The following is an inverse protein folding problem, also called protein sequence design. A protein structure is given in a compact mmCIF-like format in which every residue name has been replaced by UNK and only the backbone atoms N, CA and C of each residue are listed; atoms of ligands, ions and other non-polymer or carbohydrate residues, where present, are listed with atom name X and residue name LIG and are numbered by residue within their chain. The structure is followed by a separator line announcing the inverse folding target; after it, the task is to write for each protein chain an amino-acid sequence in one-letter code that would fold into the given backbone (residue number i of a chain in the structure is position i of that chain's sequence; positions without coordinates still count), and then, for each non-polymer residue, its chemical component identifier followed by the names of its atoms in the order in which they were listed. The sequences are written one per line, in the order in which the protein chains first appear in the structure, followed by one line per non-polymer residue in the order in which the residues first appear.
data_IF_844627138126
#
_entry.id   IF_844627138126
#
_cell.length_a   1.000
_cell.length_b   1.000
_cell.length_c   1.000
_cell.angle_alpha   90.00
_cell.angle_beta   90.00
_cell.angle_gamma   90.00
#
_symmetry.space_group_name_H-M   'P 1'
#
loop_
_entity.id
_entity.type
_entity.pdbx_description
1 polymer ?
#
# COMPACT_ATOMS: atom_id res chain seq x y z
N UNK A 1 -87.75 0.56 -37.78
CA UNK A 1 -88.68 -0.73 -37.21
C UNK A 1 -88.38 -1.03 -36.21
N UNK A 2 -88.52 -1.26 -34.93
CA UNK A 2 -88.39 -2.27 -33.56
C UNK A 2 -87.48 -1.50 -33.00
N UNK A 3 -87.50 -1.03 -31.99
CA UNK A 3 -88.30 -1.06 -30.98
C UNK A 3 -87.96 -2.01 -29.58
N UNK A 4 -88.03 -0.96 -28.64
CA UNK A 4 -87.65 -1.72 -26.78
C UNK A 4 -86.30 -1.63 -26.18
N UNK A 5 -86.35 -1.12 -25.19
CA UNK A 5 -86.93 -0.49 -24.04
C UNK A 5 -85.61 -0.41 -23.09
N UNK A 6 -85.43 0.97 -22.56
CA UNK A 6 -86.18 1.56 -21.18
C UNK A 6 -85.28 0.86 -19.93
N UNK A 7 -84.96 1.69 -19.13
CA UNK A 7 -85.21 1.67 -17.80
C UNK A 7 -83.37 1.94 -16.67
N UNK A 8 -83.69 3.41 -16.31
CA UNK A 8 -83.12 3.84 -14.95
C UNK A 8 -81.18 3.87 -14.86
N UNK A 9 -81.16 4.39 -13.70
CA UNK A 9 -80.94 5.54 -13.58
C UNK A 9 -80.18 5.59 -12.44
N UNK A 10 -79.63 7.02 -12.20
CA UNK A 10 -78.87 7.87 -10.90
C UNK A 10 -77.17 7.29 -10.62
N UNK A 11 -76.31 8.11 -11.07
CA UNK A 11 -75.49 8.72 -10.23
C UNK A 11 -74.71 7.78 -9.36
N UNK A 12 -73.14 8.25 -9.22
CA UNK A 12 -72.12 8.37 -8.15
C UNK A 12 -71.26 6.98 -7.75
N UNK A 13 -69.98 7.36 -8.71
CA UNK A 13 -68.67 6.74 -7.87
C UNK A 13 -67.13 7.15 -8.55
N UNK A 14 -66.96 7.73 -8.11
CA UNK A 14 -65.53 7.77 -8.28
C UNK A 14 -64.04 6.82 -8.88
N UNK A 15 -63.47 7.45 -9.12
CA UNK A 15 -61.80 7.64 -9.05
C UNK A 15 -61.26 6.97 -10.46
N UNK A 16 -60.96 7.69 -11.60
CA UNK A 16 -60.09 8.03 -11.73
C UNK A 16 -58.89 6.72 -12.62
N UNK A 17 -58.99 7.12 -13.91
CA UNK A 17 -58.07 6.01 -14.96
C UNK A 17 -57.06 5.13 -14.54
N UNK A 18 -56.96 3.82 -14.56
CA UNK A 18 -55.61 3.48 -14.98
C UNK A 18 -54.58 3.70 -15.92
N UNK A 19 -53.06 3.66 -16.04
CA UNK A 19 -52.65 3.80 -16.55
C UNK A 19 -50.73 3.09 -15.97
N UNK A 20 -50.87 2.04 -16.44
CA UNK A 20 -49.17 1.86 -16.82
C UNK A 20 -48.63 1.13 -15.62
N UNK A 21 -47.79 -0.17 -16.16
CA UNK A 21 -47.13 -1.27 -15.74
C UNK A 21 -45.62 -0.36 -15.62
N UNK A 22 -45.08 -0.43 -14.20
CA UNK A 22 -43.84 0.14 -13.33
C UNK A 22 -42.63 -0.49 -13.93
N UNK A 23 -41.88 0.48 -14.82
CA UNK A 23 -40.46 0.45 -14.95
C UNK A 23 -39.81 -0.55 -14.18
N UNK A 24 -39.06 -2.11 -14.29
CA UNK A 24 -37.94 -2.23 -14.63
C UNK A 24 -36.41 -1.42 -15.16
N UNK A 25 -36.90 -0.25 -15.69
CA UNK A 25 -36.13 0.32 -16.39
C UNK A 25 -35.83 1.97 -15.96
N UNK A 26 -35.03 1.67 -14.95
CA UNK A 26 -34.28 3.37 -14.28
C UNK A 26 -32.53 3.12 -13.49
N UNK A 27 -32.59 2.02 -13.56
CA UNK A 27 -31.50 1.61 -12.60
C UNK A 27 -30.00 1.38 -13.27
N UNK A 28 -30.35 0.90 -14.45
CA UNK A 28 -28.86 0.53 -15.66
C UNK A 28 -28.66 2.21 -16.45
N UNK A 29 -29.90 2.84 -16.69
CA UNK A 29 -29.32 4.46 -17.00
C UNK A 29 -29.08 5.07 -16.28
N UNK A 30 -29.20 5.10 -15.23
CA UNK A 30 -28.58 5.71 -13.32
C UNK A 30 -26.94 5.15 -13.91
N UNK A 31 -26.75 3.99 -13.42
CA UNK A 31 -25.16 4.01 -13.71
C UNK A 31 -24.38 4.11 -14.97
N UNK A 32 -25.16 4.56 -16.01
CA UNK A 32 -24.57 4.83 -17.45
C UNK A 32 -24.30 6.12 -17.00
N UNK A 33 -25.00 6.54 -16.35
CA UNK A 33 -24.32 8.28 -16.63
C UNK A 33 -23.75 9.11 -15.57
N UNK A 34 -23.56 8.20 -14.32
CA UNK A 34 -22.45 8.69 -13.66
C UNK A 34 -21.14 7.60 -13.41
N UNK A 35 -21.02 6.67 -14.73
CA UNK A 35 -19.33 6.52 -15.05
C UNK A 35 -18.72 7.16 -16.18
N UNK A 36 -19.42 8.29 -16.86
CA UNK A 36 -18.92 8.90 -17.71
C UNK A 36 -17.99 10.33 -17.04
N UNK A 37 -19.23 11.01 -15.59
CA UNK A 37 -18.90 11.88 -15.22
C UNK A 37 -17.50 11.69 -13.75
N UNK A 38 -17.34 9.94 -13.99
CA UNK A 38 -16.10 10.02 -12.46
C UNK A 38 -14.57 9.60 -13.85
N UNK A 39 -14.40 9.87 -15.27
CA UNK A 39 -13.89 9.19 -15.85
C UNK A 39 -13.86 7.48 -16.20
N UNK A 40 -15.22 6.66 -15.33
CA UNK A 40 -14.98 5.36 -15.69
C UNK A 40 -15.60 4.49 -17.21
N UNK A 41 -14.70 3.88 -17.32
CA UNK A 41 -15.39 2.88 -18.74
C UNK A 41 -16.40 1.86 -17.55
N UNK A 42 -17.42 1.68 -18.19
CA UNK A 42 -18.33 0.89 -17.87
C UNK A 42 -18.12 -0.66 -18.07
N UNK A 43 -18.02 -1.50 -16.91
CA UNK A 43 -17.56 -3.18 -17.08
C UNK A 43 -18.69 -3.82 -17.94
N UNK A 44 -17.76 -4.51 -18.78
CA UNK A 44 -18.72 -5.57 -19.29
C UNK A 44 -19.61 -6.38 -19.46
N UNK A 45 -21.25 -7.05 -20.13
CA UNK A 45 -21.82 -7.54 -19.50
C UNK A 45 -21.44 -9.32 -18.98
N UNK A 46 -20.12 -9.48 -19.68
CA UNK A 46 -19.96 -10.67 -18.95
C UNK A 46 -19.19 -10.91 -17.96
N UNK A 47 -18.50 -9.37 -17.50
CA UNK A 47 -17.28 -9.20 -16.39
C UNK A 47 -18.94 -9.34 -14.79
N UNK A 48 -20.19 -8.56 -15.46
CA UNK A 48 -21.04 -8.50 -14.63
C UNK A 48 -21.61 -10.27 -13.79
N UNK A 49 -21.77 -11.03 -15.11
CA UNK A 49 -22.48 -12.62 -14.98
C UNK A 49 -21.49 -13.03 -14.35
N UNK A 50 -20.15 -12.64 -14.31
CA UNK A 50 -19.09 -13.67 -13.66
C UNK A 50 -18.92 -13.50 -11.77
N UNK A 51 -19.46 -11.79 -12.04
CA UNK A 51 -19.33 -11.53 -10.30
C UNK A 51 -20.14 -11.79 -9.75
N UNK A 52 -21.51 -11.95 -10.35
CA UNK A 52 -22.63 -12.73 -9.57
C UNK A 52 -22.86 -13.75 -9.40
N UNK A 53 -22.02 -14.65 -10.31
CA UNK A 53 -22.20 -16.09 -10.62
C UNK A 53 -20.90 -16.33 -9.36
N UNK A 54 -19.63 -15.62 -8.86
CA UNK A 54 -18.77 -15.75 -7.43
C UNK A 54 -19.23 -15.50 -6.73
N UNK A 55 -20.42 -14.14 -6.53
CA UNK A 55 -21.44 -13.95 -5.28
C UNK A 55 -22.01 -14.82 -4.78
N UNK A 56 -22.89 -15.24 -5.58
CA UNK A 56 -24.31 -16.33 -5.76
C UNK A 56 -23.30 -17.56 -4.95
N UNK A 57 -22.11 -18.03 -5.12
CA UNK A 57 -21.66 -19.30 -4.90
C UNK A 57 -21.55 -19.27 -3.29
N UNK A 58 -21.64 -17.77 -2.79
CA UNK A 58 -20.76 -17.85 -1.06
C UNK A 58 -21.40 -18.53 -0.36
N UNK A 59 -20.65 -18.78 0.92
CA UNK A 59 -21.27 -18.93 2.02
C UNK A 59 -22.20 -17.99 2.40
N UNK A 60 -23.67 -18.32 3.33
CA UNK A 60 -24.08 -17.20 3.82
C UNK A 60 -23.60 -15.43 4.99
N UNK A 61 -22.93 -16.96 5.58
CA UNK A 61 -22.35 -16.27 6.55
C UNK A 61 -21.51 -14.98 5.50
N UNK A 62 -20.36 -15.56 4.88
CA UNK A 62 -19.58 -15.01 3.83
C UNK A 62 -20.39 -13.87 3.23
N UNK A 63 -21.20 -13.87 2.65
CA UNK A 63 -22.52 -13.16 2.22
C UNK A 63 -22.55 -11.62 2.92
N UNK A 64 -22.92 -12.34 4.74
CA UNK A 64 -23.27 -11.16 5.92
C UNK A 64 -22.42 -10.41 5.82
N UNK A 65 -21.40 -11.35 5.73
CA UNK A 65 -19.98 -10.18 6.31
C UNK A 65 -19.51 -9.05 4.95
N UNK A 66 -19.90 -9.99 3.89
CA UNK A 66 -19.46 -8.48 2.68
C UNK A 66 -20.57 -7.52 2.46
N UNK A 67 -21.98 -7.96 3.14
CA UNK A 67 -22.44 -6.98 2.96
C UNK A 67 -22.45 -5.70 4.40
N UNK A 68 -21.81 -5.90 4.94
CA UNK A 68 -21.67 -5.37 6.38
C UNK A 68 -20.83 -4.39 5.72
N UNK A 69 -19.76 -4.61 5.02
CA UNK A 69 -18.78 -3.72 4.82
C UNK A 69 -19.10 -3.16 3.22
N UNK A 70 -19.89 -3.53 3.07
CA UNK A 70 -20.33 -2.71 1.90
C UNK A 70 -20.34 -0.98 1.78
N UNK A 71 -20.17 -0.77 0.72
CA UNK A 71 -19.64 0.77 0.36
C UNK A 71 -20.58 1.21 -1.34
N UNK A 72 -21.48 1.66 -1.05
CA UNK A 72 -22.31 2.00 -2.44
C UNK A 72 -21.21 3.27 -3.42
N UNK A 73 -20.33 2.97 -4.54
CA UNK A 73 -20.13 3.69 -5.01
C UNK A 73 -20.23 4.99 -5.13
N UNK A 74 -21.51 5.59 -5.52
CA UNK A 74 -22.16 6.89 -5.38
C UNK A 74 -21.94 7.27 -4.08
N UNK A 75 -21.41 7.16 -3.25
CA UNK A 75 -20.87 7.91 -2.13
C UNK A 75 -19.75 8.39 -2.46
N UNK A 76 -19.10 7.92 -3.25
CA UNK A 76 -18.00 7.98 -3.55
C UNK A 76 -17.43 9.35 -4.37
N UNK A 77 -16.34 10.27 -4.23
CA UNK A 77 -15.73 11.31 -5.30
C UNK A 77 -14.55 10.70 -5.65
N UNK A 78 -13.95 10.45 -6.48
CA UNK A 78 -12.87 9.93 -7.21
C UNK A 78 -11.86 10.75 -7.42
N UNK A 79 -10.89 11.00 -7.12
CA UNK A 79 -9.62 11.99 -6.97
C UNK A 79 -8.95 11.53 -8.71
N UNK A 80 -7.45 12.09 -8.16
CA UNK A 80 -6.60 11.65 -8.89
C UNK A 80 -6.12 10.19 -8.75
N UNK A 81 -5.07 9.88 -9.68
CA UNK A 81 -4.46 8.22 -9.60
C UNK A 81 -3.58 8.86 -8.92
N UNK A 82 -3.36 7.75 -7.79
CA UNK A 82 -2.00 8.31 -6.96
C UNK A 82 -1.05 6.72 -7.15
N UNK A 83 -1.00 5.89 -7.61
CA UNK A 83 -1.06 4.59 -7.47
C UNK A 83 -1.34 3.78 -9.22
N UNK A 84 0.08 2.94 -9.50
CA UNK A 84 -0.86 2.19 -11.09
C UNK A 84 -0.18 1.24 -11.16
N UNK A 85 -1.16 -0.19 -11.16
CA UNK A 85 -0.19 -1.50 -11.13
C UNK A 85 -0.57 -2.11 -11.94
N UNK A 86 -0.02 -3.43 -12.46
CA UNK A 86 -0.38 -4.50 -13.70
C UNK A 86 -2.24 -4.28 -13.70
N UNK A 87 -2.84 -5.34 -12.34
CA UNK A 87 -3.63 -5.53 -11.69
C UNK A 87 -4.99 -4.33 -11.36
N UNK A 88 -4.81 -3.03 -10.67
CA UNK A 88 -5.12 -2.58 -10.17
C UNK A 88 -4.76 -0.82 -10.46
N UNK A 89 -5.56 -0.26 -10.66
CA UNK A 89 -5.07 1.60 -10.23
C UNK A 89 -5.78 2.04 -8.62
N UNK A 90 -4.83 2.67 -8.15
CA UNK A 90 -5.03 3.25 -6.73
C UNK A 90 -5.56 4.46 -6.87
N UNK A 91 -6.76 5.32 -6.62
CA UNK A 91 -7.04 6.65 -6.38
C UNK A 91 -7.22 7.22 -5.08
N UNK A 92 -6.83 8.43 -4.96
CA UNK A 92 -7.39 9.31 -3.95
C UNK A 92 -8.38 9.53 -4.21
N UNK A 93 -9.84 9.52 -2.90
CA UNK A 93 -10.83 9.63 -3.34
C UNK A 93 -11.64 10.60 -1.51
N UNK A 94 -12.95 11.19 -1.65
CA UNK A 94 -13.68 11.86 -0.96
C UNK A 94 -15.18 11.22 -0.39
N UNK A 95 -14.63 10.52 0.52
CA UNK A 95 -15.79 9.46 1.29
C UNK A 95 -16.59 9.57 2.60
N UNK A 96 -17.93 10.19 2.70
CA UNK A 96 -18.47 11.09 3.62
C UNK A 96 -17.51 11.63 4.49
N UNK A 97 -17.04 12.99 3.76
CA UNK A 97 -16.01 13.81 3.89
C UNK A 97 -14.63 13.53 4.71
N UNK A 98 -14.40 12.28 4.69
CA UNK A 98 -12.85 11.79 4.62
C UNK A 98 -12.24 11.57 3.35
N UNK A 99 -10.51 11.79 3.66
CA UNK A 99 -10.11 11.74 2.27
C UNK A 99 -9.50 9.75 2.73
N UNK A 100 -9.76 9.01 1.50
CA UNK A 100 -9.64 7.66 1.45
C UNK A 100 -8.78 7.39 0.16
N UNK A 101 -8.07 6.44 0.19
CA UNK A 101 -7.34 5.88 -1.25
C UNK A 101 -8.46 4.23 -1.69
N UNK A 102 -8.61 4.65 -2.92
CA UNK A 102 -9.39 3.32 -2.93
C UNK A 102 -8.51 2.68 -4.39
N UNK A 103 -8.32 1.31 -4.05
CA UNK A 103 -7.60 0.30 -4.87
C UNK A 103 -8.88 -0.02 -6.07
N UNK A 104 -9.16 0.61 -7.28
CA UNK A 104 -9.75 -0.59 -8.10
C UNK A 104 -9.12 -1.63 -9.25
N UNK A 105 -9.77 -2.60 -9.23
CA UNK A 105 -9.31 -3.55 -10.38
C UNK A 105 -9.40 -2.95 -11.90
N UNK A 106 -8.46 -3.29 -12.26
CA UNK A 106 -8.41 -2.93 -14.00
C UNK A 106 -9.46 -4.13 -14.55
N UNK A 107 -9.15 -5.04 -14.02
CA UNK A 107 -9.83 -6.56 -15.26
C UNK A 107 -9.92 -7.43 -14.03
N UNK A 108 -11.58 -7.63 -14.22
CA UNK A 108 -12.22 -8.68 -13.41
C UNK A 108 -11.87 -10.57 -13.98
N UNK A 109 -11.20 -11.32 -13.54
CA UNK A 109 -11.21 -12.94 -13.50
C UNK A 109 -12.09 -13.30 -12.36
N UNK A 110 -12.39 -14.88 -12.58
CA UNK A 110 -12.49 -15.20 -11.52
C UNK A 110 -11.42 -15.28 -10.55
N UNK A 111 -10.01 -15.30 -10.63
CA UNK A 111 -8.71 -15.07 -9.72
C UNK A 111 -9.02 -13.92 -9.42
N UNK A 112 -8.76 -13.19 -10.18
CA UNK A 112 -8.91 -11.59 -9.71
C UNK A 112 -9.96 -11.09 -8.34
N UNK A 113 -11.11 -11.74 -9.12
CA UNK A 113 -12.55 -11.69 -7.70
C UNK A 113 -12.14 -12.29 -6.70
N UNK A 114 -12.01 -13.57 -6.62
CA UNK A 114 -11.31 -14.55 -5.77
C UNK A 114 -9.99 -13.77 -4.37
N UNK A 115 -9.12 -13.45 -5.41
CA UNK A 115 -7.85 -12.79 -4.57
C UNK A 115 -8.46 -11.25 -4.10
N UNK A 116 -9.15 -10.50 -4.75
CA UNK A 116 -9.86 -9.78 -3.62
C UNK A 116 -10.57 -9.70 -2.72
N UNK A 117 -11.07 -10.99 -3.00
CA UNK A 117 -12.26 -11.34 -1.52
C UNK A 117 -11.61 -11.54 -0.83
N UNK A 118 -10.43 -12.62 -0.65
CA UNK A 118 -10.01 -12.72 0.36
C UNK A 118 -8.89 -11.67 0.67
N UNK A 119 -8.47 -10.60 0.25
CA UNK A 119 -7.81 -9.70 0.84
C UNK A 119 -8.99 -8.95 1.66
N UNK A 120 -9.84 -8.68 1.03
CA UNK A 120 -10.70 -7.78 2.28
C UNK A 120 -11.47 -8.43 3.16
N UNK A 121 -12.19 -9.60 3.13
CA UNK A 121 -12.02 -10.59 4.51
C UNK A 121 -10.64 -10.73 5.12
N UNK A 122 -9.49 -10.94 4.70
CA UNK A 122 -8.18 -10.99 6.03
C UNK A 122 -8.25 -9.37 6.74
N UNK A 123 -8.72 -8.55 5.60
CA UNK A 123 -8.71 -6.86 6.02
C UNK A 123 -9.41 -6.58 6.95
N UNK A 124 -10.74 -6.92 6.81
CA UNK A 124 -12.07 -6.43 7.76
C UNK A 124 -11.34 -6.75 9.22
N UNK A 125 -10.89 -7.72 9.70
CA UNK A 125 -10.66 -7.90 10.93
C UNK A 125 -9.04 -7.91 11.43
N UNK A 126 -7.93 -7.16 10.49
CA UNK A 126 -6.85 -6.11 11.26
C UNK A 126 -7.44 -5.42 11.64
N UNK A 127 -6.85 -5.17 12.85
CA UNK A 127 -7.27 -3.46 13.61
C UNK A 127 -5.58 -3.35 14.51
N UNK A 128 -4.67 -2.63 14.02
CA UNK A 128 -3.73 -1.96 14.75
C UNK A 128 -2.74 -0.96 13.86
N UNK A 129 -1.87 -0.18 15.00
CA UNK A 129 -1.86 1.15 14.15
C UNK A 129 -1.24 1.41 13.00
N UNK A 130 -0.35 0.25 13.10
CA UNK A 130 0.94 0.12 11.81
C UNK A 130 0.46 -1.12 10.91
N UNK A 131 -0.83 -1.29 10.59
CA UNK A 131 -2.04 -1.77 9.18
C UNK A 131 -2.43 -0.87 9.03
N UNK A 132 -2.71 -0.54 7.69
CA UNK A 132 -3.74 -0.16 7.03
C UNK A 132 -4.70 -0.42 7.35
N UNK A 133 -5.81 0.15 7.76
CA UNK A 133 -7.16 0.33 7.80
C UNK A 133 -8.03 -0.31 6.68
N UNK A 134 -9.07 -1.39 6.59
CA UNK A 134 -9.94 -1.11 5.52
C UNK A 134 -11.18 -0.84 6.09
N UNK A 135 -11.59 0.98 5.38
CA UNK A 135 -12.66 1.24 5.41
C UNK A 135 -14.08 0.34 5.04
N UNK A 136 -13.84 -0.22 3.99
CA UNK A 136 -14.93 -1.07 2.75
C UNK A 136 -14.52 -1.60 1.74
N UNK A 137 -15.77 -1.99 1.00
CA UNK A 137 -15.34 -2.26 -0.34
C UNK A 137 -16.83 -1.91 -0.91
N UNK A 138 -16.67 -2.04 -2.12
CA UNK A 138 -17.79 -1.54 -3.27
C UNK A 138 -17.13 -3.22 -4.04
N UNK A 139 -18.74 -3.80 -4.01
CA UNK A 139 -18.95 -4.78 -5.16
C UNK A 139 -20.17 -4.54 -6.43
N UNK A 140 -20.72 -3.04 -5.99
CA UNK A 140 -21.49 -2.91 -6.79
C UNK A 140 -21.87 -1.93 -7.95
N UNK A 141 -21.80 -2.42 -8.98
CA UNK A 141 -21.26 -2.19 -10.50
C UNK A 141 -20.30 -2.42 -11.47
N UNK A 142 -20.36 -3.74 -11.31
CA UNK A 142 -19.30 -4.56 -11.69
C UNK A 142 -17.96 -4.02 -11.65
N UNK A 143 -17.36 -3.18 -10.52
CA UNK A 143 -16.12 -2.53 -10.58
C UNK A 143 -15.87 -3.37 -8.79
N UNK A 144 -14.59 -3.70 -8.34
CA UNK A 144 -14.35 -4.24 -7.00
C UNK A 144 -13.67 -3.10 -6.66
N UNK A 145 -13.78 -2.39 -5.87
CA UNK A 145 -13.42 -1.62 -4.97
C UNK A 145 -12.76 -1.57 -3.66
N UNK A 146 -11.34 -1.63 -3.13
CA UNK A 146 -11.30 -1.68 -1.84
C UNK A 146 -10.80 -0.24 -1.29
N UNK A 147 -11.79 0.11 -0.01
CA UNK A 147 -11.34 1.66 0.25
C UNK A 147 -10.55 1.45 1.36
N UNK A 148 -9.42 2.29 1.76
CA UNK A 148 -8.64 2.44 3.04
C UNK A 148 -8.21 3.86 3.31
N UNK A 149 -7.87 3.69 4.18
CA UNK A 149 -7.71 5.30 5.07
C UNK A 149 -6.34 5.41 4.03
N UNK A 150 -6.09 7.04 4.03
CA UNK A 150 -5.36 7.21 2.70
C UNK A 150 -3.67 7.89 3.44
N UNK A 151 -2.64 7.87 2.93
CA UNK A 151 -1.29 7.65 3.94
C UNK A 151 -0.57 8.86 2.64
N UNK A 152 -1.38 10.35 3.36
CA UNK A 152 -0.27 11.73 2.69
C UNK A 152 0.93 11.44 2.25
N UNK A 153 1.71 10.94 2.82
CA UNK A 153 3.09 10.79 2.55
C UNK A 153 4.17 9.52 1.69
N UNK A 154 2.77 9.23 1.25
CA UNK A 154 3.08 8.18 -0.12
C UNK A 154 3.78 6.70 0.83
N UNK A 155 4.45 6.29 0.10
CA UNK A 155 5.20 4.75 0.91
C UNK A 155 6.54 5.20 0.72
N UNK A 156 7.29 4.10 1.91
CA UNK A 156 8.54 4.42 2.27
C UNK A 156 9.79 4.28 1.01
N UNK A 157 9.39 3.51 -0.08
CA UNK A 157 10.11 3.40 -1.20
C UNK A 157 10.18 5.28 -1.70
N UNK A 158 9.06 5.90 -1.35
CA UNK A 158 9.15 7.26 -2.11
C UNK A 158 9.73 8.21 -1.31
N UNK A 159 9.63 7.75 -0.33
CA UNK A 159 10.49 8.45 1.30
C UNK A 159 12.30 8.37 0.99
N UNK A 160 12.63 6.91 0.66
CA UNK A 160 14.12 6.86 0.45
C UNK A 160 14.59 7.28 -0.06
N UNK A 161 13.57 7.47 -1.71
CA UNK A 161 14.43 8.53 -2.62
C UNK A 161 15.37 9.51 -2.68
N UNK A 162 16.35 9.26 -3.28
CA UNK A 162 17.78 9.70 -3.36
C UNK A 162 17.62 11.56 -3.50
N UNK A 163 18.75 12.47 -3.16
CA UNK A 163 18.78 13.98 -2.50
C UNK A 163 17.00 14.33 -2.63
N UNK A 164 16.11 13.44 -1.87
CA UNK A 164 14.86 14.08 -1.66
C UNK A 164 15.82 15.44 -0.71
N UNK A 165 14.44 16.60 -0.76
CA UNK A 165 15.07 18.21 0.14
C UNK A 165 15.32 18.13 1.59
N UNK A 166 14.59 17.70 2.34
CA UNK A 166 14.62 17.18 3.55
C UNK A 166 15.09 15.50 3.80
N UNK A 167 16.98 15.36 4.05
CA UNK A 167 17.01 13.77 4.23
C UNK A 167 16.10 13.47 5.30
N UNK A 168 16.14 12.01 5.61
CA UNK A 168 15.53 11.34 6.83
C UNK A 168 16.84 10.88 7.71
N UNK A 169 16.90 11.05 8.78
CA UNK A 169 17.83 10.81 9.26
C UNK A 169 17.39 9.12 10.39
N UNK A 170 18.72 8.68 11.12
CA UNK A 170 17.98 7.31 12.12
C UNK A 170 16.93 7.95 13.12
N UNK A 171 17.69 8.55 13.83
CA UNK A 171 17.06 9.29 15.09
C UNK A 171 15.59 9.39 15.47
N UNK A 172 15.43 10.51 14.39
CA UNK A 172 14.26 11.05 14.70
C UNK A 172 13.03 10.57 13.47
N UNK A 173 14.02 9.35 12.67
CA UNK A 173 12.61 9.19 11.33
C UNK A 173 13.04 7.31 11.01
N UNK A 174 14.17 6.99 10.66
CA UNK A 174 14.06 5.79 10.55
C UNK A 174 14.43 4.52 11.20
N UNK A 175 14.83 5.05 12.30
CA UNK A 175 14.33 3.90 13.85
C UNK A 175 12.81 3.64 14.14
N UNK A 176 12.33 4.73 14.05
CA UNK A 176 10.70 4.68 14.32
C UNK A 176 10.00 3.95 13.32
N UNK A 177 10.23 4.21 12.22
CA UNK A 177 9.70 3.75 10.92
C UNK A 177 10.33 1.94 10.84
N UNK A 178 11.53 1.36 11.42
CA UNK A 178 11.84 0.06 11.21
C UNK A 178 10.90 -0.65 12.72
N UNK A 179 10.72 0.15 13.59
CA UNK A 179 10.30 -0.37 14.58
C UNK A 179 8.95 -0.80 14.32
N UNK A 180 7.69 0.08 13.77
CA UNK A 180 6.47 0.84 13.23
C UNK A 180 6.54 -0.77 12.32
N UNK A 181 7.10 -0.97 11.09
CA UNK A 181 7.22 -2.40 10.71
C UNK A 181 7.20 -3.59 11.45
N UNK A 182 8.26 -3.31 12.38
CA UNK A 182 8.62 -4.95 13.09
C UNK A 182 7.50 -4.72 14.20
N UNK A 183 6.64 -4.14 14.25
CA UNK A 183 5.23 -4.33 15.26
C UNK A 183 4.31 -4.28 14.31
N UNK A 184 4.29 -3.85 13.22
CA UNK A 184 2.81 -4.29 12.03
C UNK A 184 3.16 -5.86 11.82
N UNK A 185 4.17 -6.59 11.61
CA UNK A 185 4.70 -7.80 11.58
C UNK A 185 4.52 -8.58 12.34
N UNK A 186 4.96 -8.41 13.84
CA UNK A 186 4.60 -9.37 14.99
C UNK A 186 3.53 -9.33 15.12
N UNK A 187 2.21 -8.26 15.12
CA UNK A 187 0.55 -8.35 15.20
C UNK A 187 0.40 -9.60 13.95
N UNK A 188 0.92 -9.27 12.79
CA UNK A 188 0.44 -9.91 11.81
C UNK A 188 0.65 -11.84 12.12
N UNK A 189 2.05 -12.05 12.34
CA UNK A 189 2.24 -13.30 12.79
C UNK A 189 1.68 -14.13 13.93
N UNK A 190 0.81 -13.21 15.03
CA UNK A 190 -0.36 -13.59 16.02
C UNK A 190 -1.57 -13.74 15.36
N UNK A 191 -1.67 -13.00 14.56
CA UNK A 191 -3.16 -12.94 14.19
C UNK A 191 -3.71 -14.11 13.52
N UNK A 192 -5.00 -14.30 13.96
CA UNK A 192 -6.01 -15.51 13.93
C UNK A 192 -6.63 -14.80 12.59
N UNK A 193 -7.12 -15.90 11.50
CA UNK A 193 -7.23 -15.52 10.40
C UNK A 193 -8.52 -17.14 10.17
N UNK A 194 -9.97 -17.16 9.22
CA UNK A 194 -10.28 -17.89 8.98
C UNK A 194 -9.99 -18.14 7.32
N UNK A 195 -9.27 -19.10 7.15
CA UNK A 195 -8.82 -20.25 5.81
C UNK A 195 -10.09 -20.81 4.94
N UNK A 196 -10.58 -20.34 4.85
CA UNK A 196 -11.31 -21.05 3.59
C UNK A 196 -11.46 -22.03 2.76
N UNK A 197 -10.45 -22.61 2.86
CA UNK A 197 -9.56 -23.40 1.72
C UNK A 197 -9.80 -24.59 2.64
N UNK A 198 -9.15 -24.65 3.89
CA UNK A 198 -9.53 -25.42 5.12
C UNK A 198 -10.48 -25.40 6.13
N UNK A 199 -11.58 -24.45 5.77
CA UNK A 199 -12.53 -24.26 6.50
C UNK A 199 -12.70 -24.07 8.13
N UNK A 200 -11.47 -23.13 8.17
CA UNK A 200 -10.93 -23.70 9.96
C UNK A 200 -10.05 -22.23 9.89
N UNK A 201 -10.19 -21.88 10.94
CA UNK A 201 -9.66 -20.59 11.38
C UNK A 201 -7.74 -21.20 11.65
N UNK A 202 -6.88 -20.81 11.11
CA UNK A 202 -5.40 -20.38 11.48
C UNK A 202 -5.00 -19.03 12.07
N UNK A 203 -3.65 -19.50 12.91
CA UNK A 203 -2.57 -18.19 13.06
C UNK A 203 -1.59 -18.23 12.56
N UNK A 204 -0.73 -16.77 12.52
CA UNK A 204 0.31 -16.51 11.68
C UNK A 204 -0.35 -15.96 9.99
N UNK A 205 -0.43 -14.90 9.67
CA UNK A 205 -0.40 -14.37 8.60
C UNK A 205 0.86 -13.85 7.98
N UNK A 206 1.33 -14.94 6.91
CA UNK A 206 2.65 -14.15 6.20
C UNK A 206 2.22 -13.38 5.12
N UNK A 207 2.93 -12.06 5.27
CA UNK A 207 2.74 -11.05 4.41
C UNK A 207 3.06 -11.26 2.51
N UNK A 208 4.17 -12.06 2.69
CA UNK A 208 4.93 -12.69 1.32
C UNK A 208 5.51 -11.35 0.21
N UNK A 209 4.91 -10.47 0.46
CA UNK A 209 5.67 -9.29 -0.50
C UNK A 209 5.80 -7.90 0.21
N UNK A 210 6.50 -8.36 1.25
CA UNK A 210 7.04 -6.95 2.05
C UNK A 210 7.90 -6.34 1.25
N UNK A 211 7.79 -4.98 1.37
CA UNK A 211 8.71 -4.08 1.02
C UNK A 211 8.50 -2.37 0.49
N UNK A 212 9.61 -1.63 0.65
CA UNK A 212 9.06 -0.50 0.91
C UNK A 212 7.90 0.20 0.05
N UNK A 213 7.63 -0.45 -1.05
CA UNK A 213 6.75 -0.11 -1.87
C UNK A 213 5.33 -0.29 -0.97
N UNK A 214 5.43 -1.03 -0.29
CA UNK A 214 4.09 -1.54 0.25
C UNK A 214 4.29 -1.12 2.13
N UNK A 215 4.99 -0.28 2.32
CA UNK A 215 4.92 0.41 3.84
C UNK A 215 4.49 1.81 3.39
N UNK A 216 3.45 2.23 4.07
CA UNK A 216 2.58 3.30 3.50
C UNK A 216 3.47 4.40 4.90
N UNK A 217 3.60 5.73 4.81
CA UNK A 217 4.07 6.48 5.61
C UNK A 217 2.96 7.29 5.88
N UNK A 218 2.79 7.61 7.01
CA UNK A 218 1.78 8.42 7.83
C UNK A 218 2.86 9.49 8.33
N UNK A 219 1.88 10.86 8.22
CA UNK A 219 2.19 12.70 8.35
C UNK A 219 3.42 12.57 9.25
N UNK A 220 3.33 11.74 10.19
CA UNK A 220 4.26 11.87 11.70
C UNK A 220 5.73 10.75 11.12
N UNK A 221 5.47 10.15 9.53
CA UNK A 221 6.64 9.04 9.50
C UNK A 221 6.52 8.26 10.00
N UNK A 222 5.12 7.48 10.89
CA UNK A 222 5.16 6.35 11.10
C UNK A 222 4.87 5.61 9.85
N UNK A 223 4.72 3.88 9.97
CA UNK A 223 4.53 2.98 9.08
C UNK A 223 3.36 2.78 9.25
N UNK A 224 2.26 2.33 7.95
CA UNK A 224 1.28 1.18 8.11
C UNK A 224 1.62 0.08 7.10
N UNK A 225 1.80 -1.15 6.89
CA UNK A 225 1.71 -2.20 5.92
C UNK A 225 0.53 -2.02 5.07
N UNK A 226 0.48 -2.29 3.92
CA UNK A 226 -0.44 -2.70 2.97
C UNK A 226 -0.17 -3.77 2.21
N UNK A 227 -1.02 -4.06 1.09
CA UNK A 227 -1.02 -5.05 -0.05
C UNK A 227 -0.56 -6.45 0.31
N UNK A 228 -2.08 -6.86 0.75
CA UNK A 228 -2.05 -8.64 1.33
C UNK A 228 -2.73 -9.71 0.30
N UNK A 229 -2.56 -8.78 -0.99
CA UNK A 229 -2.85 -9.56 -2.14
C UNK A 229 -2.46 -11.07 -2.25
N UNK A 230 -0.82 -10.88 -1.56
CA UNK A 230 -0.24 -12.17 -2.00
C UNK A 230 -0.32 -13.62 -0.28
N UNK A 231 -0.58 -12.26 0.48
CA UNK A 231 -1.08 -13.44 1.89
C UNK A 231 -1.48 -14.32 1.58
N UNK A 232 -1.44 -15.52 2.19
CA UNK A 232 -1.41 -17.02 2.32
C UNK A 232 -1.71 -17.29 1.13
N UNK A 233 -1.36 -16.89 0.21
CA UNK A 233 -1.35 -17.48 -1.27
C UNK A 233 -0.04 -18.52 -1.41
N UNK A 234 -0.63 -20.25 -1.09
CA UNK A 234 0.12 -21.38 -1.29
C UNK A 234 0.91 -21.95 -2.90
N UNK A 235 0.23 -21.11 -3.33
CA UNK A 235 0.38 -21.21 -5.05
C UNK A 235 1.37 -19.94 -5.52
N UNK A 236 2.79 -20.55 -6.00
CA UNK A 236 2.94 -19.72 -6.64
C UNK A 236 3.50 -19.44 -8.29
N UNK A 237 2.50 -19.41 -8.52
CA UNK A 237 2.41 -18.90 -10.21
C UNK A 237 1.93 -17.72 -10.77
N UNK A 238 2.01 -16.95 -9.69
CA UNK A 238 1.90 -15.21 -10.04
C UNK A 238 3.43 -15.34 -10.11
N UNK A 239 3.33 -14.52 -11.31
CA UNK A 239 3.95 -14.19 -12.52
C UNK A 239 5.30 -13.33 -11.88
N UNK A 240 6.48 -13.67 -12.20
CA UNK A 240 7.48 -13.13 -11.42
C UNK A 240 7.71 -11.54 -12.34
N UNK A 241 7.20 -10.82 -12.57
CA UNK A 241 7.25 -10.06 -13.40
C UNK A 241 7.47 -8.52 -13.08
N UNK A 242 8.21 -8.12 -11.52
CA UNK A 242 8.38 -6.99 -11.14
C UNK A 242 9.79 -6.58 -11.14
N UNK A 243 10.91 -6.65 -11.97
CA UNK A 243 12.20 -6.10 -11.69
C UNK A 243 12.65 -5.28 -10.53
N UNK A 244 13.45 -5.93 -9.80
CA UNK A 244 13.49 -5.37 -8.39
C UNK A 244 12.56 -6.06 -7.30
N UNK A 245 11.61 -6.65 -7.27
CA UNK A 245 10.67 -7.14 -6.37
C UNK A 245 11.49 -8.29 -5.67
N UNK A 246 12.39 -9.20 -7.00
CA UNK A 246 12.89 -10.45 -6.26
C UNK A 246 13.75 -10.63 -5.29
N UNK A 247 14.59 -9.31 -5.15
CA UNK A 247 15.31 -9.12 -3.83
C UNK A 247 15.03 -9.35 -2.70
N UNK A 248 13.77 -8.67 -2.70
CA UNK A 248 13.01 -8.72 -1.10
C UNK A 248 12.39 -9.82 -1.25
N UNK A 249 12.73 -11.24 -2.05
CA UNK A 249 11.85 -12.53 -2.17
C UNK A 249 13.07 -13.70 -1.14
N UNK A 250 12.13 -14.12 -0.17
CA UNK A 250 13.16 -14.89 0.12
C UNK A 250 14.19 -16.15 -0.30
N UNK A 251 15.55 -16.55 -0.29
CA UNK A 251 15.49 -17.68 -1.25
C UNK A 251 15.18 -18.90 -1.27
N UNK A 252 14.22 -19.63 -0.13
CA UNK A 252 13.86 -20.66 -0.18
C UNK A 252 12.43 -20.46 -1.35
N UNK A 253 11.54 -19.15 -1.00
CA UNK A 253 10.69 -18.79 -1.44
C UNK A 253 10.61 -18.98 -3.33
N UNK A 254 11.97 -18.16 -3.92
CA UNK A 254 11.94 -18.52 -5.19
C UNK A 254 12.46 -19.74 -5.32
N UNK A 255 13.23 -20.68 -4.91
CA UNK A 255 13.47 -22.04 -4.99
C UNK A 255 11.93 -23.03 -5.19
N UNK A 256 11.19 -22.68 -4.40
CA UNK A 256 9.96 -23.13 -4.18
C UNK A 256 9.80 -23.92 -3.43
N UNK A 257 11.31 -23.76 -2.30
CA UNK A 257 11.02 -25.21 -1.16
C UNK A 257 9.72 -24.82 -0.34
N UNK A 258 9.37 -25.38 0.51
CA UNK A 258 8.59 -25.40 1.90
C UNK A 258 9.07 -23.95 2.84
N UNK A 259 8.36 -23.40 3.09
CA UNK A 259 8.57 -22.13 3.54
C UNK A 259 7.73 -21.71 5.06
N UNK A 260 8.27 -20.92 5.94
CA UNK A 260 7.27 -20.48 7.15
C UNK A 260 7.43 -18.66 7.17
N UNK A 261 6.91 -18.01 8.17
CA UNK A 261 6.98 -16.80 8.25
C UNK A 261 8.53 -16.22 8.17
N UNK A 262 9.43 -17.22 8.60
CA UNK A 262 10.75 -16.33 8.17
C UNK A 262 10.77 -16.03 7.13
N UNK A 263 10.14 -16.31 5.90
CA UNK A 263 10.65 -15.42 4.66
C UNK A 263 10.20 -14.11 4.55
N UNK A 264 9.66 -13.42 5.37
CA UNK A 264 9.09 -11.77 5.94
C UNK A 264 9.85 -11.57 6.77
N UNK A 265 10.72 -12.11 7.57
CA UNK A 265 11.84 -11.71 8.39
C UNK A 265 13.20 -11.76 7.53
N UNK A 266 13.80 -12.44 6.01
CA UNK A 266 14.07 -12.23 5.16
C UNK A 266 13.75 -10.67 4.35
N UNK A 267 12.51 -10.48 4.07
CA UNK A 267 12.19 -9.46 3.06
C UNK A 267 12.58 -8.26 4.28
N UNK A 268 12.11 -8.45 5.53
CA UNK A 268 12.80 -7.01 6.42
C UNK A 268 14.30 -6.95 6.19
N UNK A 269 14.82 -7.51 6.20
CA UNK A 269 15.95 -7.43 6.22
C UNK A 269 16.46 -6.74 5.52
N UNK A 270 16.16 -7.05 4.03
CA UNK A 270 16.31 -6.08 2.69
C UNK A 270 15.59 -4.86 2.61
N UNK A 271 14.33 -4.54 3.42
CA UNK A 271 14.07 -3.23 3.72
C UNK A 271 14.85 -2.47 4.67
N UNK A 272 15.26 -2.76 5.72
CA UNK A 272 16.62 -2.38 6.61
C UNK A 272 17.71 -2.08 5.72
N UNK A 273 18.03 -2.34 5.27
CA UNK A 273 18.94 -2.54 3.80
C UNK A 273 18.57 -1.53 3.04
N UNK A 274 17.44 -1.20 2.87
CA UNK A 274 17.08 -0.04 2.21
C UNK A 274 17.00 1.50 2.71
N UNK A 275 16.56 1.08 4.34
CA UNK A 275 16.32 2.16 4.87
C UNK A 275 18.10 3.02 4.94
N UNK A 276 18.84 2.21 4.96
CA UNK A 276 20.28 2.91 5.22
C UNK A 276 21.02 3.70 3.99
N UNK A 277 20.65 3.24 2.49
CA UNK A 277 20.64 4.27 1.70
C UNK A 277 22.33 3.80 1.12
N UNK A 278 23.02 3.01 1.69
CA UNK A 278 24.36 2.72 1.51
C UNK A 278 24.92 2.66 -0.14
N UNK A 279 23.56 3.05 -1.46
CA UNK A 279 23.94 2.73 -2.55
C UNK A 279 22.16 3.76 -3.51
N UNK A 280 22.04 4.18 -4.71
CA UNK A 280 20.53 4.72 -4.79
C UNK A 280 19.72 3.49 -5.00
N UNK A 281 20.05 2.82 -4.47
CA UNK A 281 18.94 1.65 -4.43
C UNK A 281 19.78 0.11 -4.18
N UNK A 282 18.58 -1.22 -4.16
CA UNK A 282 19.27 -1.92 -3.53
C UNK A 282 19.85 -3.12 -4.42
N UNK A 283 19.64 -3.06 -5.56
CA UNK A 283 20.30 -3.00 -6.62
C UNK A 283 22.06 -3.09 -6.77
N UNK A 284 22.27 -2.09 -6.89
CA UNK A 284 23.07 -1.01 -6.65
C UNK A 284 24.39 -1.93 -5.22
N UNK A 285 23.56 -1.77 -4.17
CA UNK A 285 23.84 -2.33 -2.92
C UNK A 285 24.75 -4.01 -3.27
N UNK A 286 23.76 -4.61 -3.98
CA UNK A 286 24.48 -6.35 -4.36
C UNK A 286 25.31 -5.75 -5.54
N UNK A 287 25.51 -5.37 -6.64
CA UNK A 287 25.53 -5.22 -7.63
C UNK A 287 27.50 -4.15 -7.28
N UNK A 288 27.95 -3.90 -6.35
CA UNK A 288 28.72 -3.00 -5.91
C UNK A 288 29.79 -4.72 -5.06
N UNK A 289 29.13 -5.37 -4.34
CA UNK A 289 29.71 -6.44 -3.60
C UNK A 289 30.07 -7.54 -4.42
N UNK A 290 29.57 -7.54 -5.87
CA UNK A 290 29.84 -8.79 -7.02
C UNK A 290 31.14 -7.66 -7.56
N UNK A 291 31.26 -6.51 -7.36
CA UNK A 291 32.47 -5.80 -8.37
C UNK A 291 33.57 -6.22 -7.25
N UNK A 292 33.80 -5.89 -5.71
CA UNK A 292 34.25 -6.39 -5.20
C UNK A 292 35.04 -8.04 -4.78
N UNK A 293 33.86 -8.69 -5.20
CA UNK A 293 34.36 -9.71 -5.37
C UNK A 293 35.27 -10.50 -6.89
N UNK A 294 35.08 -9.83 -8.06
CA UNK A 294 35.68 -9.75 -8.72
C UNK A 294 37.12 -9.15 -8.95
N UNK A 295 37.19 -8.08 -8.50
CA UNK A 295 38.25 -7.76 -8.41
C UNK A 295 39.86 -8.21 -7.10
N UNK A 296 38.94 -8.73 -6.02
CA UNK A 296 39.63 -9.77 -5.52
C UNK A 296 40.12 -10.91 -5.98
N UNK A 297 39.72 -11.57 -7.54
CA UNK A 297 39.89 -12.55 -7.85
C UNK A 297 40.86 -12.64 -9.17
N UNK A 298 41.39 -10.77 -9.26
CA UNK A 298 41.73 -10.57 -10.21
C UNK A 298 41.38 -10.49 -11.66
N UNK A 299 40.38 -10.51 -11.75
CA UNK A 299 39.55 -10.11 -12.92
C UNK A 299 39.25 -8.70 -13.45
N UNK A 300 39.33 -8.38 -14.60
CA UNK A 300 38.84 -6.88 -15.15
C UNK A 300 37.62 -6.20 -15.09
N UNK A 301 37.16 -5.32 -14.12
CA UNK A 301 36.24 -5.00 -13.67
C UNK A 301 35.27 -4.94 -15.13
N UNK A 302 34.29 -6.00 -15.14
CA UNK A 302 33.35 -6.10 -16.72
C UNK A 302 32.38 -4.92 -16.35
N UNK A 303 32.16 -3.50 -16.94
CA UNK A 303 30.89 -3.10 -16.91
C UNK A 303 29.63 -3.64 -17.45
N UNK A 304 29.40 -5.10 -16.42
CA UNK A 304 28.01 -5.11 -16.46
C UNK A 304 26.93 -4.93 -15.57
N UNK A 305 25.89 -3.75 -15.77
CA UNK A 305 24.53 -3.67 -15.20
C UNK A 305 24.45 -4.91 -14.95
N UNK A 306 24.20 -5.55 -13.21
CA UNK A 306 23.60 -6.45 -13.05
C UNK A 306 22.58 -6.36 -12.69
N UNK A 307 21.65 -7.71 -13.84
CA UNK A 307 20.35 -7.51 -13.53
C UNK A 307 19.89 -7.97 -12.45
N UNK A 308 18.05 -7.90 -11.91
CA UNK A 308 17.94 -8.30 -10.56
C UNK A 308 18.03 -9.45 -10.87
N UNK A 309 17.48 -10.40 -11.83
CA UNK A 309 17.53 -11.64 -12.03
C UNK A 309 18.85 -12.47 -12.16
N UNK A 310 19.60 -11.99 -12.53
CA UNK A 310 21.05 -12.36 -12.14
C UNK A 310 21.52 -12.04 -10.39
N UNK A 311 21.58 -11.24 -9.67
CA UNK A 311 21.29 -10.86 -8.09
C UNK A 311 20.89 -11.80 -7.85
N UNK A 312 19.81 -12.13 -7.68
CA UNK A 312 18.36 -13.67 -7.41
C UNK A 312 19.53 -14.61 -7.66
N UNK A 313 19.85 -15.17 -8.68
CA UNK A 313 20.47 -16.42 -8.97
C UNK A 313 21.49 -16.09 -8.36
N UNK A 314 22.46 -15.65 -7.83
CA UNK A 314 23.87 -15.83 -6.99
C UNK A 314 23.53 -15.28 -5.64
N UNK A 315 22.29 -15.22 -4.96
CA UNK A 315 21.47 -14.97 -3.78
C UNK A 315 20.86 -16.74 -3.35
N UNK A 316 20.48 -17.28 -4.76
CA UNK A 316 19.62 -18.43 -4.46
C UNK A 316 21.11 -19.27 -4.45
N UNK A 317 21.89 -19.29 -4.96
CA UNK A 317 22.93 -20.41 -5.48
C UNK A 317 24.07 -20.54 -4.94
N UNK A 318 24.31 -19.04 -4.56
CA UNK A 318 25.87 -19.27 -4.08
C UNK A 318 25.91 -18.20 -2.88
N UNK A 319 24.77 -18.31 -2.08
CA UNK A 319 24.51 -17.31 -0.61
C UNK A 319 24.91 -16.08 -0.90
N UNK A 320 24.77 -15.16 -2.13
CA UNK A 320 25.69 -13.80 -2.01
C UNK A 320 24.66 -12.96 -1.19
N UNK A 321 25.56 -11.69 -0.31
CA UNK A 321 24.88 -10.92 1.17
C UNK A 321 25.85 -10.14 0.57
N UNK A 322 25.27 -8.74 0.57
CA UNK A 322 25.66 -7.55 0.92
C UNK A 322 26.91 -7.45 1.62
N UNK A 323 28.36 -6.68 1.32
CA UNK A 323 29.57 -6.75 2.87
C UNK A 323 28.87 -5.20 2.81
N UNK A 324 28.30 -5.27 4.39
CA UNK A 324 28.20 -3.79 5.34
C UNK A 324 29.50 -3.08 5.55
N UNK A 325 29.37 -2.20 5.04
CA UNK A 325 30.31 -0.97 5.77
C UNK A 325 30.22 -0.72 7.33
N UNK A 326 31.41 -0.68 7.92
CA UNK A 326 31.91 -0.73 9.59
C UNK A 326 31.05 0.20 10.17
N UNK A 327 31.90 2.00 8.89
CA UNK A 327 31.60 2.90 9.34
C UNK A 327 30.52 3.86 9.06
N UNK A 328 29.69 3.02 8.92
CA UNK A 328 28.68 3.84 8.42
C UNK A 328 27.22 3.30 8.87
N UNK A 329 27.44 2.15 9.25
CA UNK A 329 25.97 1.55 9.82
C UNK A 329 26.22 1.25 11.54
N UNK A 330 25.13 1.33 12.11
CA UNK A 330 25.02 0.91 13.67
C UNK A 330 25.76 -0.52 14.07
N UNK A 331 26.60 -1.02 15.15
CA UNK A 331 27.45 -2.17 14.59
C UNK A 331 25.77 -3.16 15.11
N UNK A 332 25.27 -2.85 15.99
CA UNK A 332 23.61 -3.39 16.46
C UNK A 332 22.74 -3.71 15.38
N UNK A 333 22.62 -2.81 14.40
CA UNK A 333 21.68 -3.11 13.38
C UNK A 333 22.26 -3.87 12.36
N UNK A 334 23.29 -3.59 12.14
CA UNK A 334 24.54 -4.85 10.64
C UNK A 334 24.11 -6.08 11.60
N UNK A 335 24.58 -6.32 12.74
CA UNK A 335 24.13 -7.96 13.53
C UNK A 335 22.58 -8.10 13.10
N UNK A 336 21.71 -7.52 13.34
CA UNK A 336 20.42 -7.94 13.28
C UNK A 336 19.96 -7.97 11.75
N UNK A 337 20.41 -7.39 10.68
CA UNK A 337 20.34 -7.31 9.21
C UNK A 337 21.03 -8.56 8.77
N UNK A 338 22.13 -9.13 9.22
CA UNK A 338 23.16 -10.13 8.62
C UNK A 338 22.16 -11.42 9.52
N UNK A 339 22.02 -11.39 10.89
CA UNK A 339 20.70 -12.22 10.96
C UNK A 339 19.32 -12.94 10.69
N UNK A 340 18.98 -11.82 10.39
CA UNK A 340 17.20 -11.62 9.68
C UNK A 340 17.88 -12.28 8.08
N UNK A 341 18.70 -11.84 7.49
CA UNK A 341 19.23 -12.19 6.38
C UNK A 341 19.70 -13.65 5.74
N UNK A 342 19.77 -14.75 7.15
CA UNK A 342 20.47 -15.91 7.03
C UNK A 342 20.30 -16.82 5.98
N UNK A 343 20.68 -17.76 5.23
CA UNK A 343 20.37 -18.74 4.24
C UNK A 343 19.78 -19.42 4.82
N UNK A 344 19.81 -19.88 6.51
CA UNK A 344 18.98 -20.87 7.03
C UNK A 344 17.70 -20.33 7.74
N UNK A 345 16.52 -20.27 7.05
CA UNK A 345 15.44 -19.66 7.98
C UNK A 345 15.26 -20.10 9.61
N UNK A 346 15.60 -21.02 9.84
CA UNK A 346 15.34 -21.32 11.28
C UNK A 346 16.81 -20.68 12.10
N UNK A 347 17.57 -20.26 11.50
CA UNK A 347 18.58 -19.15 12.46
C UNK A 347 17.48 -17.77 12.06
N UNK A 348 17.05 -16.80 11.76
CA UNK A 348 16.37 -16.13 11.40
C UNK A 348 15.45 -15.89 12.64
N UNK A 349 15.83 -14.80 13.57
CA UNK A 349 15.06 -14.27 14.62
C UNK A 349 13.31 -14.38 14.02
N UNK A 350 13.02 -14.29 14.92
CA UNK A 350 11.34 -13.74 15.30
C UNK A 350 11.30 -12.27 15.10
N UNK A 351 9.78 -11.84 14.27
CA UNK A 351 9.65 -10.62 14.62
C UNK A 351 9.52 -9.90 16.18
N UNK A 352 8.78 -10.98 17.44
CA UNK A 352 9.09 -10.35 18.91
C UNK A 352 10.44 -10.24 18.95
N UNK A 353 11.98 -10.99 18.39
CA UNK A 353 12.91 -10.81 19.06
C UNK A 353 13.45 -9.78 17.89
N UNK A 354 13.13 -9.09 17.16
CA UNK A 354 13.69 -8.25 16.03
C UNK A 354 13.27 -6.99 17.16
N UNK A 355 11.78 -6.90 17.44
CA UNK A 355 11.36 -5.61 17.86
C UNK A 355 11.60 -5.48 19.48
N UNK A 356 12.40 -6.42 20.22
CA UNK A 356 12.61 -6.02 21.13
C UNK A 356 14.06 -5.55 20.94
N UNK A 357 14.97 -6.05 20.05
CA UNK A 357 16.35 -5.88 19.65
C UNK A 357 16.02 -4.31 19.24
N UNK A 358 15.32 -4.21 18.40
CA UNK A 358 15.30 -2.81 17.89
C UNK A 358 15.10 -1.47 18.91
N UNK A 359 14.09 -1.84 19.82
CA UNK A 359 13.81 -1.04 20.86
C UNK A 359 14.41 -0.91 21.58
N UNK A 360 15.28 -1.91 22.01
CA UNK A 360 16.39 -2.13 23.29
C UNK A 360 17.22 -1.55 22.89
N UNK A 361 18.38 -2.16 21.92
CA UNK A 361 19.88 -2.78 22.06
C UNK A 361 20.37 -1.25 20.95
N UNK A 362 19.56 -1.55 19.73
CA UNK A 362 19.20 -0.58 18.64
C UNK A 362 19.12 0.68 18.92
N UNK A 363 18.29 0.92 19.73
CA UNK A 363 17.46 2.19 20.03
C UNK A 363 18.69 3.02 20.92
N UNK A 364 19.06 2.11 21.83
CA UNK A 364 19.58 2.92 22.92
C UNK A 364 21.20 3.55 22.15
N UNK A 365 21.82 2.30 20.99
CA UNK A 365 23.09 2.56 20.74
C UNK A 365 22.45 4.12 19.24
N UNK A 366 21.17 3.92 18.74
CA UNK A 366 21.03 5.28 17.90
C UNK A 366 20.69 6.38 18.83
N UNK A 367 20.45 6.65 20.05
CA UNK A 367 20.25 7.63 20.99
C UNK A 367 21.70 7.89 21.83
N UNK A 368 22.41 7.05 22.21
CA UNK A 368 23.47 7.06 22.70
C UNK A 368 24.80 7.67 21.79
N UNK A 369 24.62 7.61 20.67
CA UNK A 369 25.73 7.93 19.78
C UNK A 369 25.52 9.48 19.26
N UNK A 370 26.12 10.60 19.60
CA UNK A 370 27.02 11.59 18.85
C UNK A 370 28.34 11.09 18.12
N UNK A 371 27.92 10.52 16.80
CA UNK A 371 28.77 10.50 15.48
C UNK A 371 28.35 9.68 14.64
N UNK A 372 27.84 10.73 13.40
CA UNK A 372 28.62 10.05 12.51
C UNK A 372 28.37 11.46 11.47
N UNK A 373 29.21 12.10 10.68
CA UNK A 373 29.31 13.58 10.27
C UNK A 373 28.68 13.07 9.10
N UNK A 374 27.31 14.47 9.53
CA UNK A 374 26.38 14.77 8.91
C UNK A 374 26.73 15.43 6.92
N UNK A 375 28.32 15.59 6.96
CA UNK A 375 28.39 15.98 5.70
C UNK A 375 28.55 15.47 4.59
N UNK A 376 27.91 15.44 3.66
CA UNK A 376 27.51 14.92 1.98
C UNK A 376 28.64 14.85 1.29
N UNK A 377 29.19 13.73 1.00
CA UNK A 377 30.20 13.76 -0.15
C UNK A 377 29.87 14.78 -1.54
N UNK A 378 30.15 15.82 -1.10
CA UNK A 378 30.69 17.02 -2.00
C UNK A 378 30.76 18.29 -1.85
N UNK A 379 30.91 19.06 -0.03
CA UNK A 379 31.04 20.97 -0.38
C UNK A 379 32.77 20.92 0.44
N UNK A 380 33.09 20.76 -0.83
CA UNK A 380 34.64 22.03 -0.72
C UNK A 380 34.21 23.06 -0.25
N UNK A 381 35.05 23.81 0.43
CA UNK A 381 34.73 25.32 0.95
C UNK A 381 34.56 26.09 0.36
N UNK A 382 33.64 27.52 0.20
CA UNK A 382 33.59 28.38 -0.04
C UNK A 382 32.53 29.13 0.99
N UNK A 383 33.93 30.32 1.53
CA UNK A 383 33.64 30.86 2.77
C UNK A 383 32.29 31.48 3.24
N UNK A 384 32.05 32.36 4.03
CA UNK A 384 31.56 33.62 4.56
C UNK A 384 30.45 34.09 4.00
N UNK A 385 29.19 33.92 5.54
CA UNK A 385 28.16 35.71 5.01
C UNK A 385 26.95 34.59 6.12
N UNK A 386 26.68 35.10 7.41
CA UNK A 386 25.44 34.95 8.39
C UNK A 386 24.50 36.14 7.67
N UNK A 387 23.45 35.05 7.11
CA UNK A 387 22.34 36.08 7.12
C UNK A 387 21.12 35.42 7.91
N UNK A 388 20.46 36.02 8.77
CA UNK A 388 19.19 35.10 9.55
C UNK A 388 18.19 35.02 8.70
N UNK A 389 16.99 34.27 9.27
CA UNK A 389 15.59 34.11 8.27
C UNK A 389 14.76 34.81 8.68
N UNK A 390 13.82 35.46 7.82
CA UNK A 390 12.68 36.67 7.68
C UNK A 390 11.68 35.54 7.44
N UNK A 391 11.00 35.32 8.49
CA UNK A 391 9.57 34.64 8.29
C UNK A 391 8.70 36.26 7.12
N UNK A 392 8.28 35.79 6.95
CA UNK A 392 7.12 36.55 5.92
C UNK A 392 5.55 35.94 5.55
N UNK A 393 4.79 35.47 6.00
CA UNK A 393 3.19 35.00 5.62
C UNK A 393 2.91 36.09 4.85
N UNK A 394 2.44 35.38 3.27
CA UNK A 394 1.39 36.08 2.96
C UNK A 394 0.11 36.32 3.33
N UNK A 395 -0.39 37.13 3.63
CA UNK A 395 -1.65 37.49 3.80
C UNK A 395 -2.26 39.56 3.31
N UNK A 396 -2.91 39.32 2.10
CA UNK A 396 -3.81 40.30 1.99
C UNK A 396 -3.81 41.51 2.39
N UNK A 397 -3.67 42.41 1.91
CA UNK A 397 -5.24 43.10 1.90
C UNK A 397 -4.47 44.09 1.22
N UNK A 398 -4.88 44.69 -0.22
CA UNK A 398 -5.04 45.96 -0.83
C UNK A 398 -5.85 46.73 -0.05
N UNK A 399 -5.98 48.38 -0.10
CA UNK A 399 -6.81 49.12 -0.10
C UNK A 399 -6.37 50.94 -0.04
N UNK A 400 -6.30 51.00 -1.20
CA UNK A 400 -5.91 52.32 -1.57
C UNK A 400 -6.37 53.30 -1.03
N UNK A 401 -5.60 54.55 -0.24
CA UNK A 401 -6.41 55.71 -0.07
C UNK A 401 -6.19 56.51 -1.15
N UNK A 402 -6.84 58.23 -1.66
CA UNK A 402 -6.35 59.10 -0.95
C UNK A 402 -7.61 59.74 -0.70
N UNK A 403 -6.78 60.84 0.87
CA UNK A 403 -7.49 62.15 1.05
C UNK A 403 -6.40 62.97 1.84
N UNK A 404 -5.73 64.27 0.54
CA UNK A 404 -5.87 65.27 1.27
C UNK A 404 -6.44 66.09 0.65
N UNK A 405 -6.40 67.15 1.89
CA UNK A 405 -7.55 68.62 2.43
C UNK A 405 -8.91 68.71 2.84
N UNK A 406 -9.46 69.27 3.80
CA UNK A 406 -8.56 70.76 4.69
C UNK A 406 -9.98 70.97 5.16
N UNK A 407 -10.06 71.62 6.43
CA UNK A 407 -11.19 72.29 7.28
C UNK A 407 -12.14 71.73 8.04
N UNK A 408 -11.95 71.63 9.46
CA UNK A 408 -12.63 71.97 10.56
C UNK A 408 -13.48 73.50 10.62
N UNK A 409 -14.55 73.67 11.16
CA UNK A 409 -15.87 73.26 11.85
C UNK A 409 -17.20 73.40 11.42
N UNK A 410 -18.23 72.79 12.14
CA UNK A 410 -18.98 72.95 13.19
C UNK A 410 -19.91 72.06 13.46
#
# INVERSE_FOLDING_TARGET
GGGGGAGAAAATAHDSMGLGQGSSGNLASASMTLTAANGYQAPTEQQRRLLDAEMENLPAETKSVLKEIAIDPREMELGEVIGTGAFAEVRACRYRGSTVAVKALHELSQESIRRFRYEVLLMKDLRHPNIILLIGASWVGNKLMMVVEYMECGSMADALTPNRPEPLNWKDHKLGMVCDVARGMTYLHHARYFNEAANAYETCIIHRDLKPQNLLVTRSYGIKITDFGEARSKNQNATMTAVGTLLYIAPEVVRGDRYDEKCDVYSFAIVMLAALQLKPNIVDVFAETIKQEHLASGGEAKPATYTPMYITTRIVNEHLRPILPDRQIFPSLKILIEQAWSPAPALRPTFDEILEYLETIVKDEVMENKLLDDTPPGTAAAGGGAVAPCCSCCSSRGRSGPSSSSRRPV
#
